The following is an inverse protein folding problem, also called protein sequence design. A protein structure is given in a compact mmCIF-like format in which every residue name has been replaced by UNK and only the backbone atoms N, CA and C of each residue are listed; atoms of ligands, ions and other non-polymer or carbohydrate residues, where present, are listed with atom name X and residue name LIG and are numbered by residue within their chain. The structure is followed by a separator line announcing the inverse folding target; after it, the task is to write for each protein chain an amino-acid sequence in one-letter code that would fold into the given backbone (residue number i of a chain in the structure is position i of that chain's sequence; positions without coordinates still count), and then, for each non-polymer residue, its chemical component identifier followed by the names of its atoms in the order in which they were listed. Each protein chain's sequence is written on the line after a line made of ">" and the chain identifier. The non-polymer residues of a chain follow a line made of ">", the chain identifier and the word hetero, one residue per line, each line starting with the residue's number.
data_IF_739164036799
#
_entry.id   IF_739164036799
#
_cell.length_a   1.000
_cell.length_b   1.000
_cell.length_c   1.000
_cell.angle_alpha   90.00
_cell.angle_beta   90.00
_cell.angle_gamma   90.00
#
_symmetry.space_group_name_H-M   'P 1'
#
loop_
_entity.id
_entity.type
_entity.pdbx_description
1 polymer ?
#
# COMPACT_ATOMS: atom_id res chain seq x y z
N UNK A 1 -9.64 -1.67 16.14
CA UNK A 1 -10.08 -2.93 16.22
C UNK A 1 -10.79 -3.37 17.92
N UNK A 2 -10.16 -3.35 19.13
CA UNK A 2 -10.95 -3.57 20.38
C UNK A 2 -12.25 -2.31 20.31
N UNK A 3 -12.33 -1.38 20.11
CA UNK A 3 -13.66 -0.61 19.57
C UNK A 3 -14.43 -1.16 18.85
N UNK A 4 -14.11 -1.58 18.13
CA UNK A 4 -14.83 -2.17 16.81
C UNK A 4 -15.62 -3.76 17.61
N UNK A 5 -14.85 -4.41 18.27
CA UNK A 5 -14.91 -5.61 18.97
C UNK A 5 -15.97 -5.54 20.09
N UNK A 6 -15.96 -4.26 21.05
CA UNK A 6 -16.59 -3.86 22.10
C UNK A 6 -18.25 -3.46 22.01
N UNK A 7 -18.47 -2.70 20.70
CA UNK A 7 -19.34 -2.44 20.27
C UNK A 7 -20.34 -3.08 19.20
N UNK A 8 -19.82 -4.53 18.53
CA UNK A 8 -20.06 -5.29 17.91
C UNK A 8 -20.35 -6.19 18.41
N UNK A 9 -20.16 -6.80 19.35
CA UNK A 9 -19.80 -8.13 19.73
C UNK A 9 -20.56 -8.35 21.81
N UNK A 10 -21.14 -9.10 22.13
CA UNK A 10 -21.69 -9.42 23.36
C UNK A 10 -19.92 -9.31 24.85
N UNK A 11 -19.24 -10.54 23.49
CA UNK A 11 -17.86 -10.79 24.09
C UNK A 11 -16.80 -10.82 23.19
N UNK A 12 -15.63 -9.88 23.71
CA UNK A 12 -14.60 -9.73 23.32
C UNK A 12 -13.61 -10.15 23.74
N UNK A 13 -12.64 -11.04 23.23
CA UNK A 13 -11.29 -12.33 24.06
C UNK A 13 -10.19 -11.21 22.93
N UNK A 14 -9.43 -10.64 23.62
CA UNK A 14 -8.36 -9.51 22.79
C UNK A 14 -6.41 -10.51 23.43
N UNK A 15 -5.88 -10.68 22.46
CA UNK A 15 -5.03 -11.04 22.83
C UNK A 15 -3.86 -10.74 21.98
N UNK A 16 -2.89 -9.79 22.41
CA UNK A 16 -1.77 -8.88 21.61
C UNK A 16 -0.76 -10.06 22.05
N UNK A 17 0.02 -10.62 20.73
CA UNK A 17 1.20 -11.63 21.09
C UNK A 17 2.28 -11.15 21.78
N UNK A 18 2.52 -9.72 21.54
CA UNK A 18 4.12 -8.96 22.19
C UNK A 18 3.86 -9.13 23.61
N UNK A 19 2.85 -9.07 23.89
CA UNK A 19 2.26 -8.08 25.47
C UNK A 19 1.97 -9.76 26.52
N UNK A 20 1.72 -9.35 27.66
CA UNK A 20 1.25 -10.00 28.51
C UNK A 20 0.21 -11.61 28.62
N UNK A 21 -0.69 -10.89 27.67
CA UNK A 21 -1.83 -11.40 27.19
C UNK A 21 -1.20 -12.81 26.41
N UNK A 22 -0.44 -12.34 25.00
CA UNK A 22 0.06 -13.45 24.22
C UNK A 22 1.25 -14.49 25.03
N UNK A 23 1.35 -14.25 26.01
CA UNK A 23 2.26 -15.33 26.64
C UNK A 23 1.24 -15.65 27.48
N UNK A 24 0.48 -15.61 28.49
CA UNK A 24 -0.69 -16.16 28.85
C UNK A 24 -1.56 -16.91 28.18
N UNK A 25 -1.66 -16.57 26.90
CA UNK A 25 -2.57 -17.68 25.99
C UNK A 25 -1.26 -18.97 25.43
N UNK A 26 -0.32 -18.32 25.19
CA UNK A 26 0.65 -19.74 24.83
C UNK A 26 0.55 -20.82 25.70
N UNK A 27 1.11 -20.34 26.63
CA UNK A 27 0.59 -20.84 27.93
C UNK A 27 -0.52 -22.00 27.94
N UNK A 28 -1.66 -21.75 27.69
CA UNK A 28 -2.63 -22.12 28.09
C UNK A 28 -2.86 -22.91 26.84
N UNK A 29 -2.22 -22.20 25.68
CA UNK A 29 -2.34 -23.27 24.60
C UNK A 29 -1.32 -24.74 24.59
N UNK A 30 -0.11 -24.53 25.29
CA UNK A 30 0.69 -25.46 25.74
C UNK A 30 0.23 -27.01 26.72
N UNK A 31 -0.62 -26.22 27.61
CA UNK A 31 -1.37 -26.83 28.35
C UNK A 31 -2.33 -27.78 27.93
N UNK A 32 -2.75 -27.32 27.23
CA UNK A 32 -4.50 -27.82 26.25
C UNK A 32 -4.02 -28.91 25.29
N UNK A 33 -2.65 -28.39 24.51
CA UNK A 33 -2.33 -29.42 23.42
C UNK A 33 -0.85 -30.50 24.34
N UNK A 34 -1.14 -30.67 25.24
CA UNK A 34 0.27 -31.40 26.16
C UNK A 34 -0.43 -32.60 26.38
N UNK A 35 -0.13 -33.82 25.36
CA UNK A 35 -0.42 -35.16 25.54
C UNK A 35 0.53 -35.91 26.47
N UNK A 36 -0.03 -36.80 26.94
CA UNK A 36 0.81 -37.53 27.47
C UNK A 36 0.45 -39.14 27.48
N UNK A 37 1.51 -40.22 26.96
CA UNK A 37 1.19 -41.86 26.60
C UNK A 37 -0.11 -41.79 27.66
N UNK A 38 -1.14 -42.43 26.79
CA UNK A 38 -2.11 -43.42 27.66
C UNK A 38 -3.24 -42.39 27.83
N UNK A 39 -3.49 -40.92 27.66
CA UNK A 39 -4.41 -40.14 27.59
C UNK A 39 -5.17 -40.30 26.47
N UNK A 40 -6.52 -39.84 26.25
CA UNK A 40 -7.09 -39.53 24.86
C UNK A 40 -6.49 -38.16 24.32
N UNK A 41 -6.18 -38.11 22.85
CA UNK A 41 -6.03 -36.46 22.36
C UNK A 41 -7.09 -35.41 22.75
N UNK A 42 -7.58 -34.34 23.34
CA UNK A 42 -8.15 -33.55 23.41
C UNK A 42 -8.04 -32.84 21.53
N UNK A 43 -9.61 -33.50 20.87
CA UNK A 43 -9.58 -33.10 19.47
C UNK A 43 -9.89 -31.61 19.49
N UNK A 44 -10.36 -30.92 21.11
CA UNK A 44 -11.16 -29.66 21.01
C UNK A 44 -9.43 -28.48 21.50
N UNK A 45 -8.52 -29.02 21.75
CA UNK A 45 -7.16 -28.70 22.43
C UNK A 45 -7.72 -26.90 22.63
N UNK A 46 -7.38 -26.58 21.24
CA UNK A 46 -7.68 -25.18 21.04
C UNK A 46 -8.73 -24.22 21.66
N UNK A 47 -9.97 -25.02 21.68
CA UNK A 47 -10.93 -24.19 22.74
C UNK A 47 -10.72 -24.50 23.94
N UNK A 48 -10.01 -25.44 24.12
CA UNK A 48 -9.81 -25.25 25.83
C UNK A 48 -8.63 -24.76 26.17
N UNK A 49 -7.72 -24.17 25.56
CA UNK A 49 -7.01 -23.21 25.81
C UNK A 49 -7.83 -21.70 25.58
N UNK A 50 -8.49 -21.54 24.92
CA UNK A 50 -9.34 -19.84 25.15
C UNK A 50 -10.27 -20.26 25.93
N UNK A 51 -10.59 -21.65 26.82
CA UNK A 51 -11.49 -20.99 28.05
C UNK A 51 -10.75 -21.65 29.20
N UNK A 52 -9.48 -21.94 29.17
CA UNK A 52 -8.20 -21.78 30.30
C UNK A 52 -8.31 -20.21 30.36
N UNK A 53 -8.09 -19.61 29.08
CA UNK A 53 -7.47 -18.22 28.87
C UNK A 53 -8.06 -17.21 29.81
N UNK A 54 -9.83 -17.63 29.02
CA UNK A 54 -10.96 -16.55 29.45
C UNK A 54 -12.19 -17.57 29.81
N UNK A 55 -12.10 -17.85 31.30
CA UNK A 55 -13.49 -18.82 31.64
C UNK A 55 -14.67 -18.22 30.95
N UNK A 56 -15.37 -16.49 30.57
CA UNK A 56 -16.37 -16.70 29.88
C UNK A 56 -15.92 -16.64 28.47
N UNK A 57 -15.61 -17.53 27.87
CA UNK A 57 -15.82 -17.88 26.65
C UNK A 57 -17.00 -18.90 26.14
N UNK A 58 -17.52 -18.38 25.35
CA UNK A 58 -18.84 -19.01 24.32
C UNK A 58 -18.39 -19.03 23.28
N UNK A 59 -18.66 -20.25 22.30
CA UNK A 59 -18.08 -20.24 21.39
C UNK A 59 -19.73 -20.48 20.21
N UNK A 60 -19.75 -18.65 19.69
CA UNK A 60 -20.63 -18.62 19.28
C UNK A 60 -20.66 -17.28 18.41
N UNK A 61 -21.60 -17.08 17.72
CA UNK A 61 -21.60 -15.61 16.69
C UNK A 61 -21.45 -14.56 17.53
N UNK A 62 -21.67 -14.28 18.85
CA UNK A 62 -21.64 -13.02 20.08
C UNK A 62 -20.57 -13.25 20.19
N UNK A 63 -19.90 -13.76 19.98
CA UNK A 63 -18.09 -13.88 20.83
C UNK A 63 -16.87 -13.31 19.36
N UNK A 64 -16.28 -12.25 19.13
CA UNK A 64 -15.32 -12.11 18.63
C UNK A 64 -13.61 -12.86 19.65
N UNK A 65 -12.91 -13.01 18.76
CA UNK A 65 -11.52 -13.55 19.65
C UNK A 65 -10.54 -12.68 18.58
N UNK A 66 -9.78 -11.71 19.20
CA UNK A 66 -9.16 -10.88 18.18
C UNK A 66 -7.43 -11.31 18.46
N UNK A 67 -6.92 -11.74 17.56
CA UNK A 67 -5.69 -12.02 18.06
C UNK A 67 -4.77 -11.35 16.81
N UNK A 68 -3.46 -10.29 18.08
CA UNK A 68 -2.94 -9.31 17.32
C UNK A 68 -1.11 -9.39 17.69
N UNK A 69 -0.71 -8.88 16.79
CA UNK A 69 0.96 -8.61 16.75
C UNK A 69 0.95 -10.39 16.55
N UNK A 70 0.41 -10.95 15.51
CA UNK A 70 0.49 -12.61 15.13
C UNK A 70 1.78 -13.09 14.61
N UNK A 71 2.65 -12.62 13.97
CA UNK A 71 3.65 -12.49 13.89
C UNK A 71 4.57 -12.74 14.63
N UNK A 72 4.51 -12.09 15.81
CA UNK A 72 5.51 -12.89 16.80
C UNK A 72 5.20 -14.06 17.46
N UNK A 73 4.07 -15.08 17.09
CA UNK A 73 4.01 -16.20 17.29
C UNK A 73 3.53 -18.12 16.19
N UNK A 74 4.86 -18.05 15.93
CA UNK A 74 4.29 -19.00 15.10
C UNK A 74 3.67 -20.28 15.83
N UNK A 75 3.37 -20.41 17.01
CA UNK A 75 2.64 -21.76 17.93
C UNK A 75 0.94 -21.27 17.45
N UNK A 76 0.70 -19.63 17.61
CA UNK A 76 -0.68 -19.61 17.70
C UNK A 76 -0.92 -19.15 16.06
N UNK A 77 -0.13 -19.03 15.13
CA UNK A 77 -0.15 -18.57 13.76
C UNK A 77 -0.92 -19.90 12.79
N UNK A 78 -0.39 -21.07 13.42
CA UNK A 78 -0.22 -22.11 12.95
C UNK A 78 -1.69 -22.99 13.18
N UNK A 79 -2.04 -21.92 14.33
CA UNK A 79 -3.45 -22.55 14.87
C UNK A 79 -4.87 -21.91 13.62
N UNK A 80 -4.14 -21.00 13.05
CA UNK A 80 -5.90 -20.01 12.10
C UNK A 80 -6.58 -20.77 11.39
N UNK A 81 -5.95 -22.17 10.82
CA UNK A 81 -6.26 -22.99 9.90
C UNK A 81 -7.34 -23.78 11.11
N UNK A 82 -7.46 -24.18 12.09
CA UNK A 82 -8.24 -24.78 13.12
C UNK A 82 -9.22 -23.22 13.73
N UNK A 83 -8.82 -22.48 14.12
CA UNK A 83 -9.69 -21.42 14.37
C UNK A 83 -10.88 -21.16 12.84
N UNK A 84 -10.37 -21.33 11.71
CA UNK A 84 -11.37 -20.63 10.80
C UNK A 84 -12.79 -21.83 10.32
N UNK A 85 -11.87 -23.29 10.89
CA UNK A 85 -12.70 -24.41 10.94
C UNK A 85 -13.36 -24.63 11.91
N UNK A 86 -13.19 -24.93 13.05
CA UNK A 86 -13.67 -25.08 13.97
C UNK A 86 -14.62 -24.54 15.32
N UNK A 87 -14.52 -23.31 15.41
CA UNK A 87 -14.83 -21.79 15.56
C UNK A 87 -16.12 -21.34 15.16
N UNK A 88 -17.46 -20.93 15.82
CA UNK A 88 -18.72 -20.73 15.36
C UNK A 88 -18.00 -19.23 15.55
N UNK A 89 -17.35 -18.30 16.55
CA UNK A 89 -16.62 -17.54 17.14
C UNK A 89 -16.17 -16.89 16.14
N UNK A 90 -16.27 -15.43 15.83
CA UNK A 90 -15.62 -14.47 14.72
C UNK A 90 -14.11 -14.43 15.56
N UNK A 91 -13.32 -14.57 14.34
CA UNK A 91 -11.89 -14.50 14.59
C UNK A 91 -10.98 -13.37 13.33
N UNK A 92 -10.67 -12.64 14.35
CA UNK A 92 -9.71 -11.36 13.56
C UNK A 92 -8.43 -11.77 14.11
N UNK A 93 -7.58 -11.51 12.96
CA UNK A 93 -5.98 -11.93 13.24
C UNK A 93 -5.25 -10.65 12.64
N UNK A 94 -4.27 -10.00 13.35
CA UNK A 94 -3.74 -8.90 12.79
C UNK A 94 -2.30 -9.25 12.98
N UNK A 95 -1.54 -8.27 12.10
CA UNK A 95 -0.03 -7.95 12.44
C UNK A 95 0.61 -6.95 11.38
N UNK A 96 1.35 -6.05 11.54
CA UNK A 96 1.89 -5.24 10.97
C UNK A 96 3.37 -5.69 9.94
N UNK A 97 3.42 -6.79 10.24
CA UNK A 97 4.47 -7.64 8.91
C UNK A 97 4.15 -9.17 8.88
N UNK A 98 3.29 -9.25 8.10
CA UNK A 98 3.14 -10.70 7.51
C UNK A 98 4.27 -11.36 6.81
N UNK A 99 5.56 -10.82 6.33
CA UNK A 99 6.31 -10.98 5.50
C UNK A 99 7.40 -12.30 6.88
N UNK A 100 6.95 -11.68 7.90
CA UNK A 100 7.69 -13.04 8.98
C UNK A 100 6.82 -14.29 8.27
N UNK A 101 5.44 -14.32 8.06
CA UNK A 101 5.40 -15.33 8.58
C UNK A 101 5.29 -16.42 7.32
N UNK A 102 6.16 -15.86 6.44
CA UNK A 102 7.31 -16.70 5.08
C UNK A 102 8.01 -17.41 5.48
N UNK A 103 8.82 -17.36 6.84
CA UNK A 103 9.47 -18.60 7.39
C UNK A 103 9.47 -19.55 7.54
N UNK A 104 10.15 -20.65 7.45
CA UNK A 104 9.89 -22.15 7.92
C UNK A 104 8.82 -22.22 8.86
N UNK A 105 8.92 -21.56 10.09
CA UNK A 105 8.09 -22.27 11.10
C UNK A 105 6.56 -21.45 10.97
N UNK A 106 6.22 -21.11 10.05
CA UNK A 106 5.10 -20.48 10.15
C UNK A 106 4.24 -21.26 8.67
N UNK A 107 3.04 -22.29 9.24
CA UNK A 107 2.04 -22.11 7.73
C UNK A 107 0.95 -22.10 7.23
N UNK A 108 1.32 -21.62 6.04
CA UNK A 108 0.52 -20.55 5.43
C UNK A 108 -1.03 -20.96 5.35
N UNK A 109 -2.28 -20.40 5.88
CA UNK A 109 -3.75 -21.02 6.34
C UNK A 109 -4.12 -21.03 4.88
N UNK A 110 -3.73 -21.64 3.95
CA UNK A 110 -4.40 -20.83 2.06
C UNK A 110 -5.54 -21.51 2.17
N UNK A 111 -6.94 -20.81 1.66
CA UNK A 111 -7.96 -21.03 1.63
C UNK A 111 -9.01 -20.94 1.96
N UNK A 112 -8.84 -20.75 3.82
CA UNK A 112 -9.41 -20.46 4.96
C UNK A 112 -9.81 -19.35 5.42
N UNK A 113 -9.27 -18.31 5.15
CA UNK A 113 -8.71 -16.96 5.59
C UNK A 113 -9.44 -16.04 4.57
N UNK A 114 -10.22 -14.50 4.74
CA UNK A 114 -10.16 -13.69 4.13
C UNK A 114 -8.97 -12.73 4.27
N UNK A 115 -8.29 -12.22 3.45
CA UNK A 115 -7.09 -11.36 3.94
C UNK A 115 -7.80 -9.55 3.38
N UNK A 116 -7.66 -8.77 4.20
CA UNK A 116 -8.10 -7.65 4.65
C UNK A 116 -6.59 -6.70 4.68
N UNK A 117 -6.36 -6.06 3.59
CA UNK A 117 -5.12 -4.99 3.81
C UNK A 117 -5.05 -3.80 3.96
N UNK A 118 -4.73 -3.31 5.42
CA UNK A 118 -4.99 -1.80 5.68
C UNK A 118 -3.69 -0.80 5.40
N UNK A 119 -4.51 -0.04 4.71
CA UNK A 119 -3.55 1.36 4.10
C UNK A 119 -3.74 2.21 4.16
N UNK A 120 -3.25 3.47 4.45
CA UNK A 120 -3.00 4.55 5.06
C UNK A 120 -4.40 5.46 4.36
N UNK A 121 -4.84 6.26 5.17
CA UNK A 121 -6.49 6.84 4.75
C UNK A 121 -6.09 7.26 3.42
N UNK A 122 -7.12 7.11 2.69
CA UNK A 122 -7.30 7.71 1.25
C UNK A 122 -7.90 9.64 1.82
N UNK A 123 -7.67 9.95 0.46
CA UNK A 123 -7.67 11.59 0.15
C UNK A 123 -9.14 11.65 0.42
N UNK A 124 -10.14 10.65 0.22
CA UNK A 124 -11.80 10.55 0.40
C UNK A 124 -11.94 10.46 2.07
N UNK A 125 -11.13 9.32 2.90
CA UNK A 125 -11.13 9.16 3.99
C UNK A 125 -10.55 10.61 4.83
N UNK A 126 -9.61 11.08 4.11
CA UNK A 126 -8.82 12.35 4.85
C UNK A 126 -10.41 13.63 5.05
N UNK A 127 -10.71 13.70 3.73
CA UNK A 127 -11.38 14.67 3.74
C UNK A 127 -12.72 14.42 4.78
N UNK A 128 -13.22 13.51 4.96
CA UNK A 128 -13.96 12.80 6.15
C UNK A 128 -13.59 13.35 7.50
N UNK A 129 -12.35 13.30 7.63
CA UNK A 129 -11.97 13.70 8.71
C UNK A 129 -12.31 15.04 9.26
N UNK A 130 -12.26 16.35 8.25
CA UNK A 130 -12.78 17.59 7.90
C UNK A 130 -13.80 18.10 7.53
N UNK A 131 -14.71 16.83 7.17
CA UNK A 131 -16.26 17.51 6.97
C UNK A 131 -16.31 17.61 5.70
N UNK A 132 -15.41 17.37 4.75
CA UNK A 132 -15.03 17.87 3.15
C UNK A 132 -15.49 16.78 2.51
N UNK A 133 -16.05 15.56 2.72
CA UNK A 133 -16.01 14.25 1.58
C UNK A 133 -17.25 14.76 1.05
N UNK A 134 -18.89 15.03 1.36
CA UNK A 134 -19.68 15.58 0.91
C UNK A 134 -19.66 16.39 -0.22
N UNK A 135 -18.82 17.03 -0.34
CA UNK A 135 -18.45 18.47 -1.15
C UNK A 135 -17.70 17.91 -2.52
N UNK A 136 -16.61 17.07 -1.70
CA UNK A 136 -15.73 15.92 -2.74
C UNK A 136 -16.64 15.36 -3.69
N UNK A 137 -17.76 14.67 -3.29
CA UNK A 137 -18.16 13.28 -3.54
C UNK A 137 -19.36 14.12 -4.88
N UNK A 138 -19.56 15.49 -4.54
CA UNK A 138 -20.85 16.30 -5.52
C UNK A 138 -20.51 17.06 -6.29
N UNK A 139 -18.45 17.47 -6.26
CA UNK A 139 -18.45 18.35 -7.06
C UNK A 139 -17.60 17.22 -8.58
N UNK A 140 -18.41 18.38 -10.27
CA UNK A 140 -18.29 18.39 -11.39
C UNK A 140 -16.83 18.16 -11.63
N UNK A 141 -16.40 16.85 -11.99
CA UNK A 141 -15.24 16.48 -12.62
C UNK A 141 -14.70 16.97 -13.63
N UNK A 142 -15.98 17.51 -14.47
CA UNK A 142 -15.36 18.40 -15.64
C UNK A 142 -15.30 20.21 -15.54
N UNK A 143 -15.33 20.17 -14.48
CA UNK A 143 -15.57 21.54 -13.70
C UNK A 143 -16.28 22.86 -14.12
N UNK A 144 -17.49 22.27 -13.89
CA UNK A 144 -18.84 23.25 -13.95
C UNK A 144 -19.37 23.71 -12.59
N UNK A 145 -18.58 23.41 -11.71
CA UNK A 145 -18.99 23.81 -10.25
C UNK A 145 -18.40 25.33 -9.79
N UNK A 146 -18.46 26.02 -9.19
CA UNK A 146 -18.09 27.25 -8.27
C UNK A 146 -16.10 26.90 -7.92
N UNK A 147 -15.95 28.21 -8.72
CA UNK A 147 -14.69 27.95 -8.83
C UNK A 147 -14.11 28.09 -7.33
N UNK A 148 -14.45 28.39 -5.99
CA UNK A 148 -14.45 28.25 -4.71
C UNK A 148 -14.43 27.09 -4.11
N UNK A 149 -15.25 25.88 -4.74
CA UNK A 149 -15.16 24.90 -4.08
C UNK A 149 -13.81 24.46 -4.59
N UNK A 150 -13.74 24.27 -5.84
CA UNK A 150 -12.30 23.89 -6.36
C UNK A 150 -11.09 23.71 -5.33
N UNK A 151 -11.21 25.23 -5.28
CA UNK A 151 -10.31 25.85 -4.61
C UNK A 151 -9.54 25.18 -3.09
N UNK A 152 -11.24 25.29 -2.41
CA UNK A 152 -11.21 24.74 -0.50
C UNK A 152 -10.60 23.18 -1.23
N UNK A 153 -11.06 22.29 -1.81
CA UNK A 153 -10.55 21.13 -2.10
C UNK A 153 -9.07 20.54 -2.30
N UNK A 154 -8.66 21.72 -3.46
CA UNK A 154 -7.13 21.69 -3.52
C UNK A 154 -6.57 22.28 -2.58
N UNK A 155 -6.69 22.90 -1.86
CA UNK A 155 -6.06 23.28 0.36
C UNK A 155 -6.01 22.02 0.45
N UNK A 156 -6.93 20.94 0.55
CA UNK A 156 -6.62 19.91 1.38
C UNK A 156 -5.99 18.81 0.47
N UNK A 157 -5.99 19.01 -0.62
CA UNK A 157 -5.18 18.26 -1.41
C UNK A 157 -4.28 17.99 -1.53
N UNK A 158 -3.28 19.74 -1.44
CA UNK A 158 -2.02 20.47 -0.99
C UNK A 158 -1.71 19.67 0.31
N UNK A 159 -2.39 19.83 1.08
CA UNK A 159 -2.21 19.32 2.57
C UNK A 159 -1.84 17.88 2.51
N UNK A 160 -2.81 17.21 2.08
CA UNK A 160 -2.88 15.61 1.96
C UNK A 160 -1.46 15.25 1.32
N UNK A 161 -0.73 15.99 0.28
CA UNK A 161 0.49 15.77 -0.60
C UNK A 161 1.52 15.85 0.54
N UNK A 162 1.32 16.65 1.24
CA UNK A 162 2.39 16.88 2.00
C UNK A 162 2.46 15.90 3.42
N UNK A 163 1.37 15.55 3.83
CA UNK A 163 1.15 14.92 5.34
C UNK A 163 0.85 13.18 4.91
N UNK A 164 0.50 12.66 3.92
CA UNK A 164 -0.28 11.63 3.82
C UNK A 164 -1.55 11.44 4.40
N UNK A 165 -1.37 9.79 4.74
CA UNK A 165 -2.71 9.23 5.58
C UNK A 165 -2.71 8.91 6.50
N UNK A 166 -1.72 8.37 7.19
CA UNK A 166 -1.22 7.93 8.23
C UNK A 166 -1.62 8.48 9.19
N UNK A 167 -3.15 7.83 9.98
CA UNK A 167 -4.02 8.27 11.22
C UNK A 167 -3.27 9.17 12.16
N UNK A 168 -2.04 8.81 12.85
CA UNK A 168 -1.40 9.61 13.42
C UNK A 168 -0.93 10.85 12.96
N UNK A 169 -0.25 10.86 11.92
CA UNK A 169 -0.17 12.49 11.59
C UNK A 169 -1.39 12.89 11.27
N UNK A 170 -2.83 12.38 10.28
CA UNK A 170 -3.81 13.07 9.93
C UNK A 170 -3.93 13.67 11.66
N UNK A 171 -4.37 12.92 12.35
CA UNK A 171 -4.86 13.50 13.41
C UNK A 171 -4.35 14.61 14.30
N UNK A 172 -2.75 14.27 14.41
CA UNK A 172 -2.15 15.68 14.88
C UNK A 172 -1.92 16.48 13.53
N UNK A 173 -2.83 16.90 12.61
CA UNK A 173 -2.92 18.11 11.73
C UNK A 173 -4.31 18.28 12.10
N UNK A 174 -4.93 17.16 12.58
CA UNK A 174 -6.78 18.02 12.87
C UNK A 174 -6.80 18.91 13.67
N UNK A 175 -5.65 18.09 14.66
CA UNK A 175 -5.62 19.22 16.23
C UNK A 175 -5.36 20.44 16.37
N UNK A 176 -3.73 20.49 15.32
CA UNK A 176 -2.46 21.47 15.80
C UNK A 176 -2.66 22.43 14.48
N UNK A 177 -3.28 21.72 13.40
CA UNK A 177 -3.02 22.77 11.70
C UNK A 177 -1.69 23.13 11.67
N UNK A 178 -0.38 22.39 12.10
CA UNK A 178 0.89 22.44 12.21
C UNK A 178 1.35 21.58 11.73
N UNK A 179 2.37 21.73 10.31
CA UNK A 179 2.66 20.85 9.45
C UNK A 179 4.29 20.49 9.94
N UNK A 180 4.88 21.25 10.75
CA UNK A 180 5.87 20.69 11.53
C UNK A 180 5.77 20.09 12.39
N UNK A 181 4.84 19.94 13.45
CA UNK A 181 4.10 18.41 13.91
C UNK A 181 3.79 17.20 13.31
N UNK A 182 3.28 17.44 11.67
CA UNK A 182 3.20 16.45 11.05
C UNK A 182 4.53 15.91 10.57
N UNK A 183 5.43 16.37 10.43
CA UNK A 183 6.79 16.02 9.92
C UNK A 183 7.96 15.65 10.75
N UNK A 184 7.43 15.85 12.14
CA UNK A 184 8.11 15.12 13.49
C UNK A 184 7.42 13.47 13.68
N UNK A 185 5.70 13.51 13.15
CA UNK A 185 5.59 12.67 13.49
C UNK A 185 5.62 11.56 12.25
N UNK A 186 6.06 11.54 10.67
CA UNK A 186 6.76 11.17 10.08
C UNK A 186 7.75 10.78 10.13
N UNK A 187 8.80 11.62 10.76
CA UNK A 187 10.13 10.93 11.03
C UNK A 187 10.23 9.65 11.50
N UNK A 188 9.03 10.00 13.13
CA UNK A 188 9.01 8.68 14.03
C UNK A 188 8.87 7.37 13.28
N UNK A 189 7.48 7.83 12.63
CA UNK A 189 7.28 6.61 11.58
C UNK A 189 8.25 5.81 11.08
N UNK A 190 9.28 6.62 9.94
CA UNK A 190 10.39 5.91 9.22
C UNK A 190 11.67 5.54 10.21
N UNK A 191 11.41 6.60 11.37
CA UNK A 191 12.26 5.68 12.42
C UNK A 191 11.88 4.06 12.93
N UNK A 192 10.77 4.25 12.92
CA UNK A 192 9.85 2.63 13.23
C UNK A 192 10.30 1.59 12.26
N UNK A 193 10.00 2.14 10.91
CA UNK A 193 10.66 1.30 10.31
C UNK A 193 11.65 0.83 9.91
N UNK A 194 13.17 1.41 9.82
CA UNK A 194 14.42 1.51 10.06
C UNK A 194 14.59 0.76 11.30
N UNK A 195 13.85 0.89 12.27
CA UNK A 195 14.25 0.06 13.56
C UNK A 195 14.08 -1.62 13.17
N UNK A 196 12.66 -1.88 12.77
CA UNK A 196 12.00 -2.73 12.49
C UNK A 196 12.66 -3.83 11.40
N UNK A 197 13.94 -2.94 10.43
CA UNK A 197 13.77 -3.54 9.32
C UNK A 197 15.42 -4.20 10.18
N UNK A 198 16.01 -3.29 11.47
CA UNK A 198 17.18 -3.67 11.47
C UNK A 198 17.16 -5.74 12.56
N UNK A 199 15.52 -5.61 12.70
CA UNK A 199 15.56 -6.65 14.08
C UNK A 199 15.52 -7.74 12.48
N UNK A 200 15.01 -7.90 11.10
CA UNK A 200 14.57 -8.76 10.08
C UNK A 200 15.91 -8.73 9.24
N UNK A 201 17.02 -8.23 8.86
CA UNK A 201 18.27 -8.10 8.29
C UNK A 201 20.04 -8.04 9.55
N UNK A 202 19.28 -9.07 10.21
CA UNK A 202 20.81 -9.27 11.03
C UNK A 202 21.87 -9.40 10.26
N UNK A 203 22.02 -9.75 8.90
CA UNK A 203 23.51 -9.80 8.47
C UNK A 203 23.34 -8.96 7.22
N UNK A 204 22.84 -7.62 7.38
CA UNK A 204 23.31 -6.42 6.67
C UNK A 204 23.97 -4.96 7.52
N UNK A 205 25.81 -5.70 7.72
CA UNK A 205 26.43 -4.76 8.19
C UNK A 205 25.87 -2.96 8.19
N UNK A 206 24.93 -2.70 7.10
CA UNK A 206 25.03 -1.49 7.09
C UNK A 206 23.77 -0.74 7.54
N UNK A 207 23.83 -0.03 8.74
CA UNK A 207 22.46 0.57 10.05
C UNK A 207 21.66 1.13 8.91
N UNK A 208 22.02 2.09 8.16
CA UNK A 208 21.61 3.17 7.16
C UNK A 208 21.03 2.47 5.89
N UNK A 209 20.75 1.28 5.82
CA UNK A 209 20.55 0.95 4.26
C UNK A 209 19.00 0.95 3.78
N UNK A 210 18.45 1.13 4.57
CA UNK A 210 16.70 1.48 4.31
C UNK A 210 16.76 3.39 4.23
N UNK A 211 17.27 3.92 5.27
CA UNK A 211 17.47 5.31 4.67
C UNK A 211 18.10 5.71 3.44
N UNK A 212 19.16 5.20 3.01
CA UNK A 212 19.81 4.62 1.99
C UNK A 212 19.03 4.59 0.79
N UNK A 213 17.79 3.18 0.76
CA UNK A 213 17.21 3.13 -0.05
C UNK A 213 15.57 3.87 -0.49
N UNK A 214 15.43 4.62 0.58
CA UNK A 214 14.14 5.66 0.89
C UNK A 214 14.40 6.77 -0.30
N UNK A 215 16.16 7.09 0.14
CA UNK A 215 16.33 8.12 -0.68
C UNK A 215 16.83 7.79 -2.31
N UNK A 216 17.12 6.61 -2.39
CA UNK A 216 17.23 6.31 -3.60
C UNK A 216 15.95 5.98 -4.86
N UNK A 217 15.29 5.66 -4.04
CA UNK A 217 14.31 5.41 -4.88
C UNK A 217 13.69 6.59 -4.70
N UNK A 218 13.23 7.92 -3.85
CA UNK A 218 12.94 9.31 -4.16
C UNK A 218 14.10 9.85 -5.89
N UNK A 219 15.07 9.49 -5.43
CA UNK A 219 16.09 10.13 -6.82
C UNK A 219 15.56 9.63 -8.19
N UNK A 220 15.22 8.20 -7.97
CA UNK A 220 14.86 7.26 -9.19
C UNK A 220 13.66 7.86 -9.70
N UNK A 221 13.00 8.09 -8.83
CA UNK A 221 11.56 9.09 -9.39
C UNK A 221 11.43 10.16 -9.78
N UNK A 222 12.16 10.69 -9.37
CA UNK A 222 12.72 12.33 -10.45
C UNK A 222 13.79 12.16 -11.32
N UNK A 223 14.50 10.79 -11.96
CA UNK A 223 15.45 11.02 -12.78
C UNK A 223 14.62 9.96 -14.09
N UNK A 224 13.63 9.57 -13.72
CA UNK A 224 13.18 8.21 -14.66
C UNK A 224 11.82 8.72 -15.66
N UNK A 225 12.04 9.04 -16.80
CA UNK A 225 10.72 8.82 -17.97
C UNK A 225 10.42 7.90 -18.55
N UNK A 226 11.53 7.18 -19.09
CA UNK A 226 11.61 5.99 -19.27
C UNK A 226 11.14 4.24 -19.04
N UNK A 227 12.12 4.43 -17.79
CA UNK A 227 12.06 3.09 -16.79
C UNK A 227 13.44 2.59 -17.20
N UNK A 228 14.11 2.24 -16.25
CA UNK A 228 14.98 1.47 -15.54
C UNK A 228 15.57 0.60 -16.56
N UNK A 229 16.55 0.11 -17.31
CA UNK A 229 16.59 -1.80 -17.73
C UNK A 229 16.79 -2.54 -16.78
N UNK A 230 17.57 -2.32 -15.41
CA UNK A 230 18.15 -3.15 -14.67
C UNK A 230 17.71 -2.22 -12.98
N UNK A 231 16.48 -1.84 -12.44
CA UNK A 231 16.25 -0.93 -11.17
C UNK A 231 17.32 -1.52 -10.23
N UNK A 232 17.09 -2.73 -10.16
CA UNK A 232 18.29 -3.04 -8.57
C UNK A 232 19.89 -2.31 -9.12
N UNK A 233 20.04 -2.52 -10.09
CA UNK A 233 21.61 -2.03 -10.24
C UNK A 233 21.55 -0.25 -10.24
N UNK A 234 20.70 0.29 -10.80
CA UNK A 234 20.52 1.75 -10.46
C UNK A 234 20.39 2.22 -9.04
N UNK A 235 19.30 1.44 -8.27
CA UNK A 235 19.49 1.81 -7.23
C UNK A 235 20.43 1.11 -6.23
N UNK A 236 21.40 0.64 -6.46
CA UNK A 236 22.37 0.08 -6.38
C UNK A 236 23.45 1.51 -6.25
N UNK A 237 23.97 1.57 -6.83
CA UNK A 237 24.66 3.02 -7.77
C UNK A 237 24.26 4.36 -6.71
N UNK A 238 23.02 4.75 -6.69
CA UNK A 238 22.24 5.83 -6.09
C UNK A 238 22.50 6.00 -4.56
N UNK A 239 22.39 4.13 -3.76
CA UNK A 239 22.28 4.32 -2.49
C UNK A 239 23.78 4.14 -2.41
N UNK A 240 25.07 3.51 -2.99
CA UNK A 240 26.11 3.71 -2.77
C UNK A 240 27.55 4.10 -3.41
N UNK A 241 27.11 5.08 -4.13
CA UNK A 241 27.81 5.39 -4.88
C UNK A 241 29.13 5.03 -5.15
N UNK A 242 30.09 5.31 -4.21
CA UNK A 242 31.57 4.93 -4.44
C UNK A 242 31.72 3.35 -4.07
N UNK A 243 30.82 2.36 -3.07
CA UNK A 243 30.56 1.90 -2.21
C UNK A 243 30.20 0.51 -2.62
N UNK A 244 30.07 0.27 -4.05
CA UNK A 244 29.06 -0.37 -4.68
C UNK A 244 29.13 -2.20 -4.31
N UNK A 245 30.76 -2.30 -3.77
CA UNK A 245 31.06 -3.75 -3.06
C UNK A 245 30.71 -4.56 -2.27
N UNK A 246 30.38 -3.83 -1.41
CA UNK A 246 29.83 -4.23 -0.06
C UNK A 246 28.00 -4.93 0.01
N UNK A 247 27.39 -4.26 -1.06
CA UNK A 247 26.24 -5.07 -1.44
C UNK A 247 25.84 -5.80 -2.35
N UNK A 248 25.63 -6.72 -1.92
CA UNK A 248 25.34 -8.32 -2.83
C UNK A 248 23.34 -7.64 -3.54
N UNK A 249 23.49 -7.99 -5.15
CA UNK A 249 22.03 -7.57 -5.94
C UNK A 249 20.83 -8.45 -5.10
N UNK A 250 21.24 -9.33 -3.89
CA UNK A 250 20.62 -10.21 -3.37
C UNK A 250 20.01 -9.83 -1.91
N UNK A 251 20.61 -9.28 -1.72
CA UNK A 251 20.19 -8.22 -0.38
C UNK A 251 19.74 -7.44 -0.62
N UNK A 252 20.00 -6.53 -1.39
CA UNK A 252 19.08 -5.13 -2.22
C UNK A 252 17.93 -5.56 -2.87
N UNK A 253 17.37 -6.96 -3.31
CA UNK A 253 16.44 -7.34 -3.43
C UNK A 253 15.27 -8.09 -2.73
N UNK A 254 16.04 -8.66 -1.74
CA UNK A 254 15.16 -8.69 0.00
C UNK A 254 15.01 -7.46 0.58
N UNK A 255 15.95 -6.32 0.55
CA UNK A 255 15.45 -5.16 1.34
C UNK A 255 14.29 -4.68 0.58
N UNK A 256 14.09 -4.47 -0.54
CA UNK A 256 12.82 -3.98 -1.59
C UNK A 256 11.70 -4.66 -1.39
N UNK A 257 11.90 -6.36 -1.63
CA UNK A 257 10.45 -6.76 -1.26
C UNK A 257 10.27 -6.82 0.34
N UNK A 258 10.64 -6.73 1.25
CA UNK A 258 10.77 -5.76 2.80
C UNK A 258 9.67 -4.85 2.60
N UNK A 259 10.63 -4.09 1.53
CA UNK A 259 9.31 -2.51 1.80
C UNK A 259 8.35 -2.51 0.97
N UNK A 260 8.26 -3.64 0.20
CA UNK A 260 6.65 -3.98 -0.75
C UNK A 260 5.63 -4.44 0.21
N UNK A 261 6.52 -5.75 0.95
CA UNK A 261 5.52 -6.52 1.81
C UNK A 261 4.95 -6.01 2.94
N UNK A 262 5.99 -4.89 3.26
CA UNK A 262 5.63 -4.17 4.59
C UNK A 262 5.18 -3.13 4.22
N UNK A 263 4.02 -2.61 2.91
CA UNK A 263 3.08 -1.74 2.09
C UNK A 263 3.82 -0.44 2.35
N UNK A 264 4.90 -0.36 2.61
CA UNK A 264 5.60 1.50 2.42
C UNK A 264 5.85 1.75 0.67
N UNK A 265 6.32 0.98 -0.28
CA UNK A 265 6.81 1.21 -1.76
C UNK A 265 5.61 0.10 -2.69
N UNK A 266 5.24 0.51 -3.11
CA UNK A 266 4.80 -0.06 -4.68
C UNK A 266 5.04 -0.11 -5.66
N UNK A 267 5.09 -0.53 -6.90
CA UNK A 267 5.49 -0.32 -8.08
C UNK A 267 4.86 -0.64 -9.45
N UNK A 268 5.08 -0.02 -10.35
CA UNK A 268 4.51 -0.68 -11.63
C UNK A 268 5.25 -1.32 -12.75
N UNK A 269 4.51 -2.11 -13.22
CA UNK A 269 4.94 -2.86 -14.57
C UNK A 269 5.45 -1.95 -15.68
N UNK A 270 6.24 -2.53 -16.85
CA UNK A 270 6.08 -1.70 -18.36
C UNK A 270 5.53 -2.56 -18.85
N UNK A 271 4.60 -2.09 -20.09
CA UNK A 271 3.95 -2.58 -21.20
C UNK A 271 4.34 -1.55 -22.29
N UNK A 272 4.90 -2.39 -23.28
CA UNK A 272 5.40 -1.55 -24.63
C UNK A 272 3.93 -1.77 -25.57
N UNK A 273 3.89 -0.18 -26.03
CA UNK A 273 2.63 0.16 -27.16
C UNK A 273 1.05 -0.20 -26.88
N UNK A 274 0.97 -0.33 -25.01
CA UNK A 274 0.10 -0.87 -24.45
C UNK A 274 -0.45 -2.42 -24.34
N UNK A 275 0.29 -3.08 -24.83
CA UNK A 275 0.30 -4.68 -25.22
C UNK A 275 0.48 -4.91 -23.81
N UNK A 276 -0.53 -5.74 -23.45
CA UNK A 276 -0.32 -6.54 -21.98
C UNK A 276 0.20 -7.70 -21.94
N UNK A 277 0.73 -8.51 -23.44
CA UNK A 277 1.61 -9.43 -23.66
C UNK A 277 3.25 -8.63 -24.04
N UNK A 278 3.46 -7.28 -24.03
CA UNK A 278 4.72 -7.20 -24.02
C UNK A 278 5.03 -6.43 -22.74
N UNK A 279 4.92 -6.89 -21.56
CA UNK A 279 5.32 -6.96 -20.45
C UNK A 279 6.74 -6.53 -19.99
N UNK A 280 7.22 -5.77 -19.59
CA UNK A 280 8.81 -6.41 -19.36
C UNK A 280 8.96 -5.70 -17.55
N UNK A 281 9.81 -6.33 -16.87
CA UNK A 281 10.05 -6.02 -15.42
C UNK A 281 10.79 -5.01 -14.76
N UNK A 282 10.91 -3.90 -15.79
CA UNK A 282 11.06 -2.65 -15.19
C UNK A 282 10.16 -2.25 -14.39
N UNK A 283 10.56 -2.10 -13.24
CA UNK A 283 9.38 -1.09 -12.30
C UNK A 283 10.12 -0.21 -12.24
N UNK A 284 8.41 0.65 -12.36
CA UNK A 284 8.63 2.21 -11.54
C UNK A 284 8.24 1.76 -10.15
N UNK A 285 8.62 2.41 -9.21
CA UNK A 285 8.15 2.80 -7.28
C UNK A 285 7.75 3.86 -7.61
N UNK A 286 6.95 4.02 -6.64
CA UNK A 286 5.74 4.47 -5.84
C UNK A 286 6.03 4.34 -4.43
N UNK A 287 5.49 5.82 -3.61
CA UNK A 287 5.39 5.06 -1.85
C UNK A 287 4.09 5.04 -1.51
N UNK A 288 3.78 4.17 -0.86
CA UNK A 288 2.19 4.17 -0.49
C UNK A 288 1.90 4.81 0.30
N UNK A 289 2.70 5.97 0.75
CA UNK A 289 1.95 7.02 1.19
C UNK A 289 2.45 8.59 0.92
N UNK A 290 1.27 9.12 1.03
CA UNK A 290 2.24 10.72 0.56
C UNK A 290 2.44 11.44 1.06
N UNK A 291 2.75 11.66 2.42
CA UNK A 291 3.65 12.24 3.31
C UNK A 291 4.94 11.35 3.59
N UNK A 292 5.03 10.57 3.67
CA UNK A 292 6.42 9.70 3.00
C UNK A 292 6.71 9.65 1.83
N UNK A 293 6.15 10.04 1.11
CA UNK A 293 6.83 10.23 -0.66
C UNK A 293 7.21 11.67 -0.46
N UNK A 294 6.39 13.04 0.46
CA UNK A 294 6.76 14.24 -0.31
C UNK A 294 8.04 14.81 1.10
N UNK A 295 8.16 13.63 2.18
CA UNK A 295 9.25 13.80 3.06
C UNK A 295 10.83 13.46 2.55
N UNK A 296 10.80 12.44 1.74
CA UNK A 296 11.98 12.13 1.06
C UNK A 296 12.29 12.82 -0.81
N UNK A 297 11.41 13.09 -1.27
CA UNK A 297 11.42 14.11 -2.47
C UNK A 297 12.05 15.03 -1.83
N UNK A 298 11.16 15.88 -0.66
CA UNK A 298 11.83 16.96 -0.31
C UNK A 298 13.08 17.17 -0.12
N UNK A 299 13.81 16.33 0.18
CA UNK A 299 15.11 16.55 0.43
C UNK A 299 15.93 16.34 -0.69
N UNK A 300 15.37 16.01 -2.01
CA UNK A 300 16.56 15.83 -2.86
C UNK A 300 17.02 16.98 -3.66
N UNK A 301 16.55 18.23 -3.28
CA UNK A 301 16.85 19.51 -3.83
C UNK A 301 15.92 19.91 -5.00
N UNK A 302 14.90 19.32 -5.59
CA UNK A 302 14.36 19.36 -6.29
C UNK A 302 13.30 20.77 -6.38
N UNK A 303 13.22 21.67 -7.36
CA UNK A 303 11.68 22.79 -6.95
C UNK A 303 10.45 22.22 -6.56
N UNK A 304 9.82 23.01 -5.80
CA UNK A 304 8.64 22.38 -5.88
C UNK A 304 7.38 21.84 -6.89
N UNK A 305 7.18 22.64 -8.33
CA UNK A 305 6.96 22.27 -9.20
C UNK A 305 7.50 20.63 -9.33
N UNK A 306 8.93 20.23 -9.53
CA UNK A 306 9.00 18.84 -10.01
C UNK A 306 8.62 17.93 -9.23
N UNK A 307 8.47 18.35 -7.65
CA UNK A 307 8.25 17.60 -6.43
C UNK A 307 6.35 17.18 -6.69
N UNK A 308 6.19 18.29 -6.38
CA UNK A 308 4.64 18.57 -6.71
C UNK A 308 4.03 17.70 -8.04
N UNK A 309 4.73 17.92 -9.30
CA UNK A 309 4.46 16.66 -10.67
C UNK A 309 4.28 15.52 -10.23
N UNK A 310 5.34 14.91 -9.33
CA UNK A 310 5.90 13.57 -8.56
C UNK A 310 4.52 12.88 -7.74
N UNK A 311 4.33 13.72 -7.05
CA UNK A 311 3.40 13.83 -6.15
C UNK A 311 1.95 13.20 -6.75
N UNK A 312 1.49 14.35 -7.36
CA UNK A 312 0.39 14.01 -8.34
C UNK A 312 0.27 12.76 -9.06
N UNK A 313 1.71 12.15 -9.48
CA UNK A 313 2.05 10.97 -10.28
C UNK A 313 1.73 9.77 -9.24
N UNK A 314 2.17 10.02 -8.27
CA UNK A 314 1.92 9.14 -6.92
C UNK A 314 0.71 8.86 -6.56
N UNK A 315 -0.06 9.83 -6.29
CA UNK A 315 -1.53 10.13 -5.59
C UNK A 315 -2.30 9.66 -6.59
N UNK A 316 -2.28 8.98 -7.93
CA UNK A 316 -3.00 8.81 -9.06
C UNK A 316 -2.59 7.07 -9.29
N UNK A 317 -1.27 6.77 -8.81
CA UNK A 317 -0.94 5.12 -8.58
C UNK A 317 -1.46 4.84 -7.42
N UNK A 318 -1.66 5.40 -6.18
CA UNK A 318 -2.42 5.10 -4.93
C UNK A 318 -3.56 4.88 -5.35
N UNK A 319 -4.48 5.93 -5.82
CA UNK A 319 -6.05 5.66 -6.54
C UNK A 319 -6.28 4.85 -7.37
N UNK A 320 -5.42 4.48 -8.34
CA UNK A 320 -5.52 3.65 -9.23
C UNK A 320 -5.16 1.95 -8.66
N UNK A 321 -4.41 1.84 -7.69
CA UNK A 321 -3.61 0.84 -6.70
C UNK A 321 -5.09 -0.22 -6.26
N UNK A 322 -5.22 1.37 -5.39
CA UNK A 322 -6.48 1.08 -4.45
C UNK A 322 -7.55 0.08 -4.76
N UNK A 323 -8.40 1.18 -5.89
CA UNK A 323 -9.44 0.57 -7.11
C UNK A 323 -9.69 -0.69 -7.80
N UNK A 324 -8.08 -1.14 -7.87
CA UNK A 324 -7.73 -2.73 -8.62
C UNK A 324 -7.82 -3.38 -7.58
N UNK A 325 -7.03 -3.22 -6.01
CA UNK A 325 -7.26 -4.35 -5.29
C UNK A 325 -9.12 -4.47 -4.62
N UNK A 326 -9.70 -3.71 -4.64
CA UNK A 326 -10.72 -3.34 -4.21
C UNK A 326 -12.04 -4.15 -5.42
N UNK A 327 -11.80 -3.68 -6.62
CA UNK A 327 -13.21 -4.21 -7.53
C UNK A 327 -12.27 -5.72 -8.33
N UNK A 328 -11.16 -5.97 -7.79
CA UNK A 328 -10.45 -7.30 -8.81
C UNK A 328 -10.70 -7.01 -9.93
N UNK A 329 -10.88 -5.72 -10.61
CA UNK A 329 -11.44 -6.03 -12.40
C UNK A 329 -9.81 -5.98 -13.08
N UNK A 330 -8.59 -6.19 -12.00
CA UNK A 330 -7.26 -5.93 -12.87
C UNK A 330 -6.60 -7.19 -13.15
N UNK A 331 -5.88 -7.56 -14.01
CA UNK A 331 -4.74 -8.85 -13.74
C UNK A 331 -3.85 -8.75 -13.11
N UNK A 332 -3.14 -7.55 -12.14
CA UNK A 332 -2.26 -7.26 -11.99
C UNK A 332 -3.03 -6.03 -9.97
N UNK A 333 -2.37 -6.18 -9.50
CA UNK A 333 -2.14 -5.28 -7.75
C UNK A 333 -1.82 -3.88 -8.36
N UNK A 334 -1.35 -3.61 -9.21
CA UNK A 334 -0.92 -2.36 -9.79
C UNK A 334 -0.97 -2.36 -11.22
N UNK A 335 -1.25 -0.31 -11.55
CA UNK A 335 -1.25 -0.30 -12.60
C UNK A 335 -0.19 -0.58 -13.61
N UNK A 336 -0.01 -0.66 -15.11
CA UNK A 336 1.03 -0.72 -16.08
C UNK A 336 1.63 1.06 -15.96
N UNK A 337 2.79 1.39 -16.63
CA UNK A 337 2.83 2.62 -17.29
C UNK A 337 3.36 1.86 -18.63
N UNK A 338 3.34 2.89 -19.83
CA UNK A 338 3.40 1.99 -20.94
C UNK A 338 4.69 3.15 -21.41
N UNK A 339 5.38 3.11 -22.73
CA UNK A 339 6.13 3.37 -24.00
C UNK A 339 5.63 3.07 -24.98
N UNK A 340 5.79 3.92 -26.00
CA UNK A 340 5.38 3.75 -27.22
C UNK A 340 6.46 4.25 -28.44
N UNK A 341 6.64 2.54 -28.80
CA UNK A 341 8.30 2.78 -29.62
C UNK A 341 7.76 4.03 -30.80
N UNK A 342 6.81 3.81 -31.62
CA UNK A 342 6.46 4.85 -32.97
C UNK A 342 6.87 6.21 -32.27
N UNK A 343 7.37 7.24 -31.92
CA UNK A 343 7.39 7.85 -31.05
C UNK A 343 8.45 8.48 -29.97
N UNK A 344 8.91 7.33 -29.70
CA UNK A 344 9.55 6.65 -28.34
C UNK A 344 9.10 7.64 -26.96
N UNK A 345 7.97 7.49 -26.87
CA UNK A 345 7.07 8.55 -26.00
C UNK A 345 6.68 7.60 -24.70
N UNK A 346 6.01 8.01 -23.74
CA UNK A 346 5.58 7.86 -21.96
C UNK A 346 4.57 8.16 -22.42
N UNK A 347 3.64 7.14 -21.51
CA UNK A 347 2.11 7.19 -20.96
C UNK A 347 2.38 6.53 -19.47
N UNK A 348 2.01 7.89 -18.62
CA UNK A 348 2.30 7.60 -17.09
C UNK A 348 1.66 6.18 -16.77
N UNK A 349 0.12 5.99 -17.10
CA UNK A 349 -0.54 4.73 -16.51
C UNK A 349 -1.39 4.46 -17.89
N UNK A 350 -0.94 3.07 -17.78
CA UNK A 350 -1.93 2.05 -18.42
C UNK A 350 -2.42 1.06 -17.63
N UNK A 351 -3.84 0.50 -17.83
CA UNK A 351 -4.79 -0.02 -17.49
C UNK A 351 -5.58 -0.98 -18.18
N UNK A 352 -5.94 -2.29 -18.17
CA UNK A 352 -7.02 -2.70 -19.02
C UNK A 352 -7.64 -3.38 -18.02
N UNK A 353 -9.37 -3.37 -18.65
CA UNK A 353 -10.46 -3.64 -17.63
C UNK A 353 -10.71 -5.10 -17.95
N UNK A 354 -11.13 -5.71 -17.01
CA UNK A 354 -11.25 -7.20 -16.99
C UNK A 354 -12.94 -7.38 -17.65
N UNK A 355 -13.64 -6.56 -16.97
CA UNK A 355 -15.38 -6.34 -17.47
C UNK A 355 -15.21 -6.47 -18.31
N UNK A 356 -14.74 -5.06 -20.08
CA UNK A 356 -15.32 -5.13 -21.10
C UNK A 356 -14.21 -5.35 -21.48
N UNK A 357 -12.82 -5.65 -21.45
CA UNK A 357 -11.56 -5.64 -21.98
C UNK A 357 -10.81 -4.37 -22.68
N UNK A 358 -11.38 -3.70 -21.73
CA UNK A 358 -10.71 -2.13 -22.42
C UNK A 358 -9.66 -1.91 -22.10
N UNK A 359 -8.54 -0.31 -22.99
CA UNK A 359 -7.50 -0.41 -22.74
C UNK A 359 -7.34 1.09 -22.07
N UNK A 360 -7.49 1.38 -21.34
CA UNK A 360 -7.29 2.67 -20.56
C UNK A 360 -5.83 3.88 -20.44
N UNK A 361 -6.17 4.41 -21.15
CA UNK A 361 -5.02 5.39 -21.15
C UNK A 361 -5.29 6.80 -19.66
N UNK A 362 -3.96 6.72 -19.23
CA UNK A 362 -4.10 7.97 -18.15
C UNK A 362 -3.08 8.31 -17.65
N UNK A 363 -3.00 10.17 -18.20
CA UNK A 363 -1.69 10.54 -18.04
C UNK A 363 -2.34 11.86 -16.68
N UNK A 364 -1.08 12.32 -16.43
CA UNK A 364 -0.72 13.16 -15.18
C UNK A 364 -0.13 14.30 -15.68
N UNK A 365 -0.60 15.19 -15.33
CA UNK A 365 -0.21 16.85 -16.28
C UNK A 365 -0.09 17.57 -14.67
N UNK A 366 0.94 18.21 -14.17
CA UNK A 366 0.89 19.38 -13.23
C UNK A 366 0.66 20.52 -13.53
N UNK A 367 0.53 20.61 -14.85
CA UNK A 367 0.21 21.83 -15.40
C UNK A 367 -0.22 22.18 -17.05
N UNK A 368 -0.62 22.86 -17.69
CA UNK A 368 -1.33 22.43 -19.09
C UNK A 368 -0.22 22.01 -20.00
N UNK A 369 0.25 20.86 -19.99
CA UNK A 369 1.20 20.31 -21.02
C UNK A 369 0.58 19.37 -21.81
N UNK A 370 0.74 19.23 -22.94
CA UNK A 370 0.28 18.05 -24.65
C UNK A 370 0.49 16.75 -23.93
N UNK A 371 -0.66 16.41 -23.95
CA UNK A 371 -0.30 14.42 -23.78
C UNK A 371 -0.25 13.98 -25.32
N UNK A 372 1.07 14.39 -26.12
CA UNK A 372 1.62 14.07 -27.05
C UNK A 372 1.22 12.61 -27.50
N UNK A 373 1.94 11.66 -26.31
CA UNK A 373 2.36 10.04 -26.78
C UNK A 373 0.93 9.42 -26.64
N UNK A 374 0.29 9.94 -25.22
CA UNK A 374 -1.25 9.44 -24.65
C UNK A 374 -2.39 9.63 -26.01
N UNK A 375 -2.28 10.90 -26.74
CA UNK A 375 -3.06 11.18 -27.97
C UNK A 375 -2.39 9.92 -29.27
N UNK A 376 -1.50 9.76 -29.37
CA UNK A 376 -1.06 9.06 -30.40
C UNK A 376 -1.41 7.51 -30.52
N UNK A 377 -1.11 7.10 -28.89
CA UNK A 377 -1.60 5.68 -28.47
C UNK A 377 -3.35 5.60 -28.81
N UNK A 378 -3.72 6.57 -28.52
CA UNK A 378 -5.08 6.61 -28.69
C UNK A 378 -5.46 6.54 -30.36
N UNK A 379 -5.01 7.78 -31.04
CA UNK A 379 -5.29 7.70 -32.48
C UNK A 379 -4.52 6.61 -33.23
N UNK A 380 -3.99 5.76 -32.71
CA UNK A 380 -3.25 4.46 -33.51
C UNK A 380 -3.98 3.47 -32.85
N UNK A 381 -5.19 3.30 -31.86
CA UNK A 381 -6.20 2.78 -31.67
C UNK A 381 -5.59 1.34 -30.58
N UNK A 382 -4.54 2.00 -29.90
CA UNK A 382 -3.75 0.91 -28.52
C UNK A 382 -4.30 1.20 -27.48
N UNK A 383 -5.29 1.94 -27.06
CA UNK A 383 -6.03 2.60 -26.46
C UNK A 383 -7.43 2.91 -26.71
N UNK A 384 -8.14 2.45 -26.15
CA UNK A 384 -9.82 2.59 -26.02
C UNK A 384 -10.28 4.26 -25.67
N UNK A 385 -9.51 4.72 -24.60
CA UNK A 385 -10.63 5.46 -23.46
C UNK A 385 -8.86 6.38 -22.89
N UNK A 386 -8.79 7.25 -22.93
CA UNK A 386 -7.75 8.49 -22.38
C UNK A 386 -8.46 9.79 -21.45
N UNK A 387 -7.69 9.50 -20.12
CA UNK A 387 -7.94 10.30 -19.21
C UNK A 387 -6.76 11.19 -19.29
N UNK A 388 -7.45 12.85 -19.28
CA UNK A 388 -5.92 13.58 -19.12
C UNK A 388 -5.98 14.11 -17.84
N UNK A 389 -5.57 14.02 -16.75
CA UNK A 389 -5.27 14.39 -15.29
C UNK A 389 -4.87 15.92 -14.97
N UNK A 390 -4.92 16.96 -15.10
CA UNK A 390 -4.63 17.69 -15.08
C UNK A 390 -5.21 19.24 -13.68
N UNK A 391 -4.09 19.42 -12.75
CA UNK A 391 -3.68 20.49 -11.61
C UNK A 391 -4.49 21.47 -12.02
N UNK A 392 -4.47 22.50 -12.65
CA UNK A 392 -4.54 23.85 -13.20
C UNK A 392 -5.69 24.33 -14.12
N UNK A 393 -6.51 23.05 -15.05
CA UNK A 393 -7.16 23.85 -15.93
C UNK A 393 -9.13 23.26 -15.93
N UNK A 394 -10.21 24.07 -16.00
CA UNK A 394 -11.07 23.63 -15.94
C UNK A 394 -11.50 22.27 -16.78
N UNK A 395 -12.03 21.17 -17.18
CA UNK A 395 -12.43 19.83 -17.45
C UNK A 395 -13.25 19.71 -18.83
N UNK A 396 -13.35 18.99 -19.29
CA UNK A 396 -14.21 18.78 -20.62
C UNK A 396 -13.98 17.30 -21.47
N UNK A 397 -14.82 17.14 -21.77
CA UNK A 397 -14.98 15.88 -22.42
C UNK A 397 -14.67 16.37 -24.25
N UNK A 398 -13.63 15.91 -24.63
CA UNK A 398 -13.38 16.08 -26.13
C UNK A 398 -13.86 14.03 -26.90
N UNK A 399 -15.23 13.79 -27.55
CA UNK A 399 -14.99 12.82 -28.33
C UNK A 399 -14.05 12.40 -29.48
N UNK A 400 -13.02 11.88 -29.46
CA UNK A 400 -12.50 11.39 -30.39
C UNK A 400 -13.69 10.56 -31.34
N UNK A 401 -14.13 10.75 -32.02
CA UNK A 401 -14.72 9.54 -33.44
C UNK A 401 -13.81 9.31 -33.67
N UNK A 402 -13.79 8.01 -33.48
CA UNK A 402 -12.84 6.79 -34.29
C UNK A 402 -13.45 6.39 -35.24
N UNK A 403 -13.16 7.00 -36.45
CA UNK A 403 -13.81 6.67 -38.04
C UNK A 403 -13.13 5.41 -37.89
N UNK A 404 -14.17 4.09 -38.12
CA UNK A 404 -13.87 2.68 -38.64
C UNK A 404 -13.24 2.84 -40.12
N UNK A 405 -11.79 2.90 -39.35
CA UNK A 405 -11.79 2.55 -40.91
C UNK A 405 -11.99 1.25 -41.70
N UNK A 406 -12.56 1.13 -42.93
CA UNK A 406 -13.58 -0.04 -43.45
C UNK A 406 -12.58 -0.65 -44.15
#
# INVERSE_FOLDING_TARGET
>A
MKKFGSENFERMIYINMVEQSGKDFTECLEKATKWEPGQERDDQALKTAIKLYDKNFVDDENTVIILDEIQESSAVYNQIRTFAREFHAYVIVTGSYLGKTLQPDFFLPAGDIDQLIMETLTFEEFLDVFGEYELYRKIDLYGADREEDYKRLMEYYEVYQKIGGYPAVVVSYAQEKNLNKCYEQIRKLIDIFVNESKRYFTDIMDVNLFEKLFNAIALLTMQEKKGVGDLTTELSKIAYQEDSGRMTKKMLNHAISWLQESHVIGYASKAIDCDYKKIKDNSRYYFLDMGIAHYFLSRTGASWDIVKGILAENFVYLSLRRRLLDTEEIAGIAPWFATYEKINGELVFFVRSRMDYKNYGIEVKSADGIAKTAKALLKDGKLDYLYILKGTTKGGIKQHRCTPSG
#
